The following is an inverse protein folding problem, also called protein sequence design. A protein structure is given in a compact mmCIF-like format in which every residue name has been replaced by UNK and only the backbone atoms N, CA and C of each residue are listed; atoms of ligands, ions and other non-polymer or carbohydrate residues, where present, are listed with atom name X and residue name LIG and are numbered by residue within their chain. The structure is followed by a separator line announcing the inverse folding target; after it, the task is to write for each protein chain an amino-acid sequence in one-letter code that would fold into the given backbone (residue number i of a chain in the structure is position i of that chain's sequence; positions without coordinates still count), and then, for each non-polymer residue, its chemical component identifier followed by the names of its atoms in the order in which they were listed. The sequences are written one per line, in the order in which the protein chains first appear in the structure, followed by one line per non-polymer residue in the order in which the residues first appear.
data_IF_967893243449
#
_entry.id   IF_967893243449
#
_cell.length_a   1.000
_cell.length_b   1.000
_cell.length_c   1.000
_cell.angle_alpha   90.00
_cell.angle_beta   90.00
_cell.angle_gamma   90.00
#
_symmetry.space_group_name_H-M   'P 1'
#
loop_
_entity.id
_entity.type
_entity.pdbx_description
1 polymer ?
#
# COMPACT_ATOMS: atom_id res chain seq x y z
N UNK A 1 28.48 -4.48 -28.59
CA UNK A 1 27.10 -3.57 -28.38
C UNK A 1 26.68 -3.72 -26.65
N UNK A 2 27.04 -2.70 -26.07
CA UNK A 2 27.17 -2.60 -24.89
C UNK A 2 25.53 -3.02 -24.14
N UNK A 3 25.56 -3.31 -22.66
CA UNK A 3 24.53 -3.75 -22.28
C UNK A 3 23.09 -2.77 -21.90
N UNK A 4 23.72 -1.52 -21.62
CA UNK A 4 22.73 -0.79 -21.62
C UNK A 4 22.07 -0.32 -23.02
N UNK A 5 23.01 -0.14 -24.17
CA UNK A 5 21.81 0.11 -25.26
C UNK A 5 21.08 -0.67 -25.70
N UNK A 6 21.66 -2.49 -25.11
CA UNK A 6 20.45 -3.69 -25.25
C UNK A 6 18.73 -2.89 -24.40
N UNK A 7 19.12 -2.65 -23.07
CA UNK A 7 18.18 -2.27 -22.42
C UNK A 7 17.18 -1.39 -22.94
N UNK A 8 18.07 -0.49 -23.32
CA UNK A 8 17.36 0.79 -23.92
C UNK A 8 16.01 0.29 -25.75
N UNK A 9 16.99 -0.52 -26.45
CA UNK A 9 16.62 -0.63 -27.66
C UNK A 9 15.52 -2.02 -27.12
N UNK A 10 15.55 -2.48 -25.60
CA UNK A 10 14.03 -3.67 -25.34
C UNK A 10 12.98 -2.69 -24.69
N UNK A 11 13.26 -1.86 -24.74
CA UNK A 11 12.53 -0.62 -24.11
C UNK A 11 10.52 -1.19 -24.95
N UNK A 12 10.77 -0.79 -26.26
CA UNK A 12 9.23 -0.92 -26.85
C UNK A 12 8.78 -2.32 -26.61
N UNK A 13 9.47 -3.92 -26.53
CA UNK A 13 9.18 -5.07 -26.41
C UNK A 13 8.80 -5.23 -25.20
N UNK A 14 9.72 -4.64 -23.60
CA UNK A 14 9.44 -4.69 -22.25
C UNK A 14 7.66 -3.81 -21.95
N UNK A 15 7.42 -2.48 -22.50
CA UNK A 15 6.31 -1.95 -22.48
C UNK A 15 5.17 -2.90 -23.19
N UNK A 16 5.35 -3.51 -24.34
CA UNK A 16 4.17 -4.41 -24.53
C UNK A 16 3.99 -5.62 -23.72
N UNK A 17 4.51 -6.12 -23.32
CA UNK A 17 4.88 -7.15 -22.22
C UNK A 17 3.86 -6.37 -21.50
N UNK A 18 4.31 -5.53 -20.49
CA UNK A 18 3.27 -4.71 -19.12
C UNK A 18 2.03 -4.87 -19.32
N UNK A 19 1.84 -4.48 -20.53
CA UNK A 19 0.56 -3.88 -21.05
C UNK A 19 -0.26 -5.81 -21.29
N UNK A 20 0.11 -6.20 -21.94
CA UNK A 20 -0.34 -7.90 -22.23
C UNK A 20 -0.64 -8.08 -20.90
N UNK A 21 0.54 -7.87 -19.98
CA UNK A 21 0.14 -8.53 -18.93
C UNK A 21 -1.12 -8.14 -17.70
N UNK A 22 -1.49 -6.71 -18.10
CA UNK A 22 -1.99 -6.01 -17.19
C UNK A 22 -3.66 -6.06 -18.00
N UNK A 23 -3.09 -6.01 -18.87
CA UNK A 23 -4.83 -5.59 -19.78
C UNK A 23 -5.00 -6.68 -20.72
N UNK A 24 -3.54 -7.44 -21.29
CA UNK A 24 -4.27 -8.25 -22.33
C UNK A 24 -5.60 -9.48 -22.06
N UNK A 25 -5.87 -10.31 -22.91
CA UNK A 25 -6.91 -11.22 -22.89
C UNK A 25 -6.77 -12.15 -21.57
N UNK A 26 -5.27 -12.86 -21.17
CA UNK A 26 -5.31 -13.90 -20.76
C UNK A 26 -5.57 -12.69 -19.04
N UNK A 27 -5.72 -11.61 -18.83
CA UNK A 27 -6.07 -10.74 -17.59
C UNK A 27 -5.16 -11.69 -16.23
N UNK A 28 -3.37 -11.84 -16.74
CA UNK A 28 -3.13 -12.50 -15.92
C UNK A 28 -2.43 -11.97 -14.59
N UNK A 29 -2.36 -10.49 -14.84
CA UNK A 29 -2.22 -9.75 -13.62
C UNK A 29 -3.03 -8.71 -13.34
N UNK A 30 -4.02 -9.00 -13.73
CA UNK A 30 -5.70 -7.92 -13.11
C UNK A 30 -5.93 -8.58 -11.94
N UNK A 31 -6.08 -9.66 -11.24
CA UNK A 31 -6.23 -9.94 -9.63
C UNK A 31 -5.18 -9.30 -9.14
N UNK A 32 -4.32 -9.09 -9.06
CA UNK A 32 -2.91 -8.59 -8.29
C UNK A 32 -3.39 -6.76 -8.46
N UNK A 33 -3.62 -6.45 -9.88
CA UNK A 33 -4.04 -4.99 -9.89
C UNK A 33 -5.14 -4.78 -9.42
N UNK A 34 -6.06 -5.31 -9.47
CA UNK A 34 -7.32 -5.24 -8.58
C UNK A 34 -7.33 -5.53 -7.15
N UNK A 35 -6.37 -6.39 -6.87
CA UNK A 35 -6.04 -6.39 -5.21
C UNK A 35 -5.66 -5.05 -4.93
N UNK A 36 -4.61 -4.44 -4.85
CA UNK A 36 -3.68 -3.28 -5.25
C UNK A 36 -5.00 -2.23 -5.30
N UNK A 37 -5.38 -2.19 -6.14
CA UNK A 37 -6.55 -1.38 -6.01
C UNK A 37 -7.49 -0.85 -5.09
N UNK A 38 -7.98 -1.66 -4.67
CA UNK A 38 -8.93 -2.14 -3.57
C UNK A 38 -7.86 -1.50 -2.19
N UNK A 39 -7.21 -2.31 -1.88
CA UNK A 39 -6.16 -1.59 -0.93
C UNK A 39 -5.44 -0.22 -0.86
N UNK A 40 -5.14 0.48 -2.07
CA UNK A 40 -5.63 1.89 -2.16
C UNK A 40 -6.66 2.74 -1.77
N UNK A 41 -7.76 1.96 -2.59
CA UNK A 41 -9.31 2.83 -2.24
C UNK A 41 -9.55 2.80 -0.64
N UNK A 42 -9.39 2.07 0.13
CA UNK A 42 -9.48 1.69 1.14
C UNK A 42 -8.70 2.71 2.43
N UNK A 43 -7.80 3.17 1.44
CA UNK A 43 -6.86 3.37 2.76
C UNK A 43 -7.03 5.04 2.69
N UNK A 44 -6.65 5.36 4.37
CA UNK A 44 -7.00 6.99 3.87
C UNK A 44 -5.74 7.98 3.67
N UNK A 45 -4.28 7.02 3.92
CA UNK A 45 -3.43 7.39 3.89
C UNK A 45 -2.44 6.72 2.64
N UNK A 46 -1.94 7.21 1.52
CA UNK A 46 -1.32 6.67 0.58
C UNK A 46 0.29 7.10 0.50
N UNK A 47 1.40 6.13 0.55
CA UNK A 47 2.34 6.52 0.08
C UNK A 47 3.15 5.87 -1.01
N UNK A 48 3.73 6.69 -1.68
CA UNK A 48 4.51 6.40 -3.23
C UNK A 48 5.93 6.46 -3.12
N UNK A 49 6.68 5.30 -3.31
CA UNK A 49 7.93 5.60 -3.23
C UNK A 49 8.31 4.68 -4.01
N UNK A 50 10.40 5.02 -4.16
CA UNK A 50 11.05 4.09 -5.01
C UNK A 50 12.79 4.50 -4.60
N UNK A 51 13.91 3.99 -4.89
CA UNK A 51 15.01 4.61 -4.91
C UNK A 51 15.46 4.81 -6.10
N UNK A 52 16.24 5.92 -6.51
CA UNK A 52 17.07 6.02 -7.76
C UNK A 52 16.19 6.33 -9.09
N UNK A 53 16.12 5.89 -9.92
CA UNK A 53 15.24 5.68 -11.40
C UNK A 53 14.09 5.28 -11.12
N UNK A 54 13.50 4.22 -9.84
CA UNK A 54 12.41 3.98 -9.35
C UNK A 54 11.60 5.04 -8.36
N UNK A 55 12.66 6.28 -8.24
CA UNK A 55 12.16 7.61 -7.42
C UNK A 55 11.42 8.04 -8.29
N UNK A 56 11.92 8.48 -9.47
CA UNK A 56 11.43 8.74 -10.68
C UNK A 56 10.54 8.36 -11.33
N UNK A 57 10.20 7.10 -11.41
CA UNK A 57 9.26 6.73 -11.50
C UNK A 57 7.88 6.88 -10.78
N UNK A 58 8.07 6.89 -9.46
CA UNK A 58 7.42 7.13 -8.11
C UNK A 58 6.85 9.00 -8.61
N UNK A 59 7.07 9.98 -8.85
CA UNK A 59 7.14 11.05 -9.12
C UNK A 59 6.41 11.15 -10.19
N UNK A 60 6.56 11.12 -11.16
CA UNK A 60 5.46 10.82 -12.48
C UNK A 60 4.15 9.85 -12.40
N UNK A 61 4.25 8.28 -11.84
CA UNK A 61 3.30 7.99 -11.42
C UNK A 61 2.28 9.09 -10.51
N UNK A 62 2.66 9.65 -9.29
CA UNK A 62 2.35 11.07 -8.43
C UNK A 62 1.64 11.82 -9.23
N UNK A 63 1.62 12.44 -10.26
CA UNK A 63 1.37 13.11 -10.93
C UNK A 63 -0.45 12.97 -11.62
N UNK A 64 0.06 11.45 -11.97
CA UNK A 64 -1.71 11.17 -12.57
C UNK A 64 -2.77 11.04 -11.24
N UNK A 65 -2.01 10.38 -9.78
CA UNK A 65 -2.47 10.31 -8.89
C UNK A 65 -3.94 11.31 -8.17
N UNK A 66 -2.11 12.91 -8.48
CA UNK A 66 -3.49 14.23 -8.58
C UNK A 66 -4.64 14.63 -9.19
N UNK A 67 -4.05 13.95 -10.64
CA UNK A 67 -4.56 14.70 -11.65
C UNK A 67 -6.25 13.61 -11.50
N UNK A 68 -5.90 12.49 -11.01
CA UNK A 68 -6.91 11.89 -10.80
C UNK A 68 -8.37 12.06 -8.82
N UNK A 69 -7.91 12.86 -8.65
CA UNK A 69 -8.51 13.04 -7.39
C UNK A 69 -8.26 12.21 -6.09
N UNK A 70 -6.84 11.63 -6.21
CA UNK A 70 -6.51 10.44 -5.22
C UNK A 70 -5.13 10.52 -4.65
N UNK A 71 -4.70 12.04 -4.12
CA UNK A 71 -3.80 12.61 -3.67
C UNK A 71 -2.59 11.38 -2.71
N UNK A 72 -1.22 11.24 -3.16
CA UNK A 72 -0.27 10.38 -2.76
C UNK A 72 0.40 11.18 -1.92
N UNK A 73 1.19 10.63 -0.40
CA UNK A 73 2.30 11.44 -0.41
C UNK A 73 3.64 10.69 -0.44
N UNK A 74 4.53 11.75 -1.29
CA UNK A 74 5.94 11.31 -2.12
C UNK A 74 7.18 11.70 -1.09
N UNK A 75 7.86 10.66 -1.18
CA UNK A 75 8.66 10.43 0.08
C UNK A 75 10.15 9.22 -0.59
N UNK A 76 11.70 9.56 -0.56
CA UNK A 76 12.05 8.49 -1.13
C UNK A 76 12.34 7.37 -0.13
N UNK A 77 12.24 6.06 -0.23
CA UNK A 77 12.24 5.26 0.36
C UNK A 77 13.16 5.21 1.81
N UNK A 78 14.39 5.83 1.85
CA UNK A 78 14.92 6.24 2.69
C UNK A 78 14.63 7.07 3.58
N UNK A 79 14.15 8.07 3.79
CA UNK A 79 13.51 8.87 4.04
C UNK A 79 12.18 8.63 4.58
N UNK A 80 11.50 7.68 4.02
CA UNK A 80 10.28 7.17 4.78
C UNK A 80 11.04 5.63 6.02
N UNK A 81 12.31 5.56 5.70
CA UNK A 81 12.51 4.42 6.75
C UNK A 81 12.82 4.97 8.07
N UNK A 82 13.60 6.40 7.70
CA UNK A 82 13.96 6.95 9.02
C UNK A 82 13.00 8.16 9.49
N UNK A 83 12.06 8.37 8.80
CA UNK A 83 11.51 9.89 9.17
C UNK A 83 10.14 9.48 9.09
N UNK A 84 9.30 8.83 8.86
CA UNK A 84 7.88 8.44 8.77
C UNK A 84 7.32 7.73 9.71
N UNK A 85 6.13 8.23 10.40
CA UNK A 85 5.78 7.35 11.17
C UNK A 85 4.67 7.04 9.81
N UNK A 86 3.80 5.56 10.28
CA UNK A 86 2.46 5.19 9.15
C UNK A 86 1.39 5.24 10.06
N UNK A 87 0.43 6.32 9.93
CA UNK A 87 -0.61 6.02 10.31
C UNK A 87 -1.77 4.25 10.12
N UNK A 88 -2.56 4.33 11.47
CA UNK A 88 -3.87 3.87 10.98
C UNK A 88 -4.63 3.91 9.44
N UNK A 89 -4.77 3.19 8.43
CA UNK A 89 -5.22 2.95 7.59
C UNK A 89 -4.54 3.54 6.32
N UNK A 90 -3.19 2.99 6.43
CA UNK A 90 -2.50 3.30 5.35
C UNK A 90 -2.06 2.32 4.08
N UNK A 91 -1.58 2.52 3.20
CA UNK A 91 -0.92 1.97 1.92
C UNK A 91 0.18 2.28 1.72
N UNK A 92 0.90 1.64 0.83
CA UNK A 92 2.16 2.07 0.59
C UNK A 92 2.20 1.06 -0.81
N UNK A 93 2.67 2.22 -2.14
CA UNK A 93 3.26 1.81 -3.07
C UNK A 93 4.62 2.09 -3.60
N UNK A 94 5.36 0.65 -3.66
CA UNK A 94 6.51 1.09 -3.65
C UNK A 94 6.95 0.55 -4.83
N UNK A 95 7.86 1.21 -5.87
CA UNK A 95 8.29 1.02 -7.06
C UNK A 95 9.74 0.83 -7.07
N UNK A 96 9.90 -0.69 -7.52
CA UNK A 96 11.55 -1.33 -7.31
C UNK A 96 11.45 -2.70 -7.83
N UNK A 97 13.10 -2.04 -9.21
CA UNK A 97 13.14 -3.36 -10.20
C UNK A 97 13.77 -4.53 -9.19
N UNK A 98 14.35 -4.71 -8.56
CA UNK A 98 15.08 -5.78 -8.07
C UNK A 98 13.87 -6.71 -6.71
N UNK A 99 13.30 -5.50 -6.08
CA UNK A 99 12.80 -5.83 -4.69
C UNK A 99 13.83 -6.13 -3.55
N UNK A 100 15.02 -5.74 -4.29
CA UNK A 100 16.10 -6.68 -3.13
C UNK A 100 16.78 -5.35 -2.43
N UNK A 101 16.89 -3.88 -3.01
CA UNK A 101 17.45 -3.06 -1.91
C UNK A 101 16.88 -3.23 -0.93
N UNK A 102 18.19 -2.59 -0.18
CA UNK A 102 17.96 -2.86 1.61
C UNK A 102 16.82 -2.17 1.91
N UNK A 103 17.12 -0.57 1.66
CA UNK A 103 15.75 0.33 2.17
C UNK A 103 14.13 -0.45 2.11
N UNK A 104 14.40 -0.96 0.66
CA UNK A 104 12.93 -1.53 -0.04
C UNK A 104 12.59 -3.09 0.91
N UNK A 105 13.86 -3.66 1.19
CA UNK A 105 13.03 -4.63 1.85
C UNK A 105 12.72 -4.66 3.32
N UNK A 106 13.85 -3.36 3.95
CA UNK A 106 13.35 -2.59 5.03
C UNK A 106 12.01 -1.90 5.60
N UNK A 107 11.43 -1.02 4.55
CA UNK A 107 10.16 -0.53 4.23
C UNK A 107 9.15 -1.49 4.31
N UNK A 108 9.06 -2.50 3.40
CA UNK A 108 8.37 -3.56 3.06
C UNK A 108 7.97 -4.36 4.64
N UNK A 109 9.03 -4.67 5.26
CA UNK A 109 9.01 -5.60 6.44
C UNK A 109 8.29 -4.20 7.31
N UNK A 110 8.79 -3.25 7.45
CA UNK A 110 7.90 -2.31 8.32
C UNK A 110 6.43 -1.45 7.65
N UNK A 111 6.37 -1.88 7.14
CA UNK A 111 4.90 -1.63 6.38
C UNK A 111 3.73 -3.08 6.87
N UNK A 112 4.13 -4.08 6.56
CA UNK A 112 3.60 -5.37 7.24
C UNK A 112 3.57 -5.40 8.62
N UNK A 113 4.76 -5.10 9.37
CA UNK A 113 4.29 -5.02 10.70
C UNK A 113 2.94 -3.72 11.03
N UNK A 114 3.30 -2.89 10.87
CA UNK A 114 2.09 -1.81 10.95
C UNK A 114 0.47 -2.44 10.46
N UNK A 115 0.36 -2.89 9.46
CA UNK A 115 -0.57 -3.86 9.48
C UNK A 115 -1.13 -4.47 10.25
N UNK A 116 -0.15 -5.64 11.00
CA UNK A 116 -0.70 -6.45 11.98
C UNK A 116 -0.87 -5.85 13.37
N UNK A 117 -0.06 -5.03 13.13
CA UNK A 117 -0.26 -4.14 14.71
C UNK A 117 -1.94 -3.44 14.85
N UNK A 118 -2.30 -3.38 13.58
CA UNK A 118 -3.49 -2.46 13.89
C UNK A 118 -4.63 -3.25 13.83
N UNK A 119 -4.46 -4.64 12.95
CA UNK A 119 -4.85 -5.58 13.17
C UNK A 119 -5.65 -6.53 14.22
N UNK A 120 -4.72 -6.94 14.95
CA UNK A 120 -4.28 -7.38 16.46
C UNK A 120 -5.24 -6.20 17.47
N UNK A 121 -5.09 -5.04 17.33
CA UNK A 121 -5.89 -4.08 18.45
C UNK A 121 -7.31 -3.61 18.09
N UNK A 122 -7.60 -3.65 16.42
CA UNK A 122 -8.92 -4.02 15.94
C UNK A 122 -9.72 -5.05 16.71
N UNK A 123 -8.79 -6.17 16.55
CA UNK A 123 -10.20 -7.42 17.18
C UNK A 123 -9.61 -7.14 18.71
N UNK A 124 -8.94 -6.70 19.07
CA UNK A 124 -9.12 -6.79 20.90
C UNK A 124 -9.54 -5.52 20.96
N UNK A 125 -9.94 -4.32 20.42
CA UNK A 125 -11.16 -3.60 20.68
C UNK A 125 -12.29 -3.97 20.38
N UNK A 126 -12.88 -4.65 19.31
CA UNK A 126 -13.96 -5.65 18.73
C UNK A 126 -14.26 -6.33 19.99
N UNK A 127 -13.33 -7.69 20.72
CA UNK A 127 -13.40 -7.94 21.58
C UNK A 127 -14.13 -7.39 22.99
N UNK A 128 -12.93 -6.43 23.49
CA UNK A 128 -13.72 -5.52 24.54
C UNK A 128 -15.09 -4.48 24.75
N UNK A 129 -15.77 -4.08 23.04
CA UNK A 129 -16.56 -3.62 22.96
C UNK A 129 -17.88 -4.60 23.11
N UNK A 130 -17.72 -5.71 22.80
CA UNK A 130 -18.48 -6.83 23.26
C UNK A 130 -18.70 -7.64 24.32
N UNK A 131 -18.01 -7.47 25.06
CA UNK A 131 -17.95 -7.48 26.47
C UNK A 131 -18.74 -6.68 27.40
N UNK A 132 -18.13 -5.64 26.93
CA UNK A 132 -19.23 -4.55 27.73
C UNK A 132 -20.29 -4.23 27.58
N UNK A 133 -21.23 -4.45 26.64
CA UNK A 133 -22.37 -4.83 26.05
C UNK A 133 -23.11 -6.05 26.19
N UNK A 134 -22.71 -6.99 26.90
CA UNK A 134 -23.09 -8.48 26.96
C UNK A 134 -22.93 -8.43 28.65
N UNK A 135 -22.45 -7.43 29.48
CA UNK A 135 -22.16 -7.35 30.95
C UNK A 135 -23.80 -5.81 31.61
N UNK A 136 -24.12 -5.42 30.27
CA UNK A 136 -24.92 -4.27 31.14
C UNK A 136 -26.26 -4.18 30.70
N UNK A 137 -27.14 -5.74 30.51
CA UNK A 137 -28.33 -6.19 31.12
C UNK A 137 -28.92 -7.08 31.91
N UNK A 138 -28.89 -6.40 33.20
CA UNK A 138 -29.22 -6.37 34.57
C UNK A 138 -29.36 -5.05 35.74
N UNK A 139 -30.04 -4.22 35.10
CA UNK A 139 -30.89 -3.12 35.78
C UNK A 139 -31.77 -2.84 35.40
N UNK A 140 -32.87 -2.87 35.67
CA UNK A 140 -34.22 -2.62 35.19
C UNK A 140 -35.52 -2.86 35.96
N UNK A 141 -35.39 -3.53 37.19
CA UNK A 141 -36.72 -3.35 37.95
C UNK A 141 -36.64 -2.72 39.31
N UNK A 142 -37.30 -1.75 39.71
CA UNK A 142 -37.81 -0.81 40.64
C UNK A 142 -38.24 0.11 40.42
N UNK A 143 -40.06 0.67 40.82
CA UNK A 143 -40.58 -0.08 41.07
C UNK A 143 -41.07 1.16 42.30
N UNK A 144 -42.82 2.07 41.98
CA UNK A 144 -43.37 3.10 42.93
C UNK A 144 -42.72 3.90 42.59
N UNK A 145 -43.48 5.43 42.32
CA UNK A 145 -45.34 5.59 42.90
C UNK A 145 -45.55 6.50 42.10
#
# INVERSE_FOLDING_TARGET
MTHFLKDILRQPEELQRAILLLAGANRAGRGALDAAAEAIRGARHVYLTGIGSSWHAALNVGAMFHQHGHPVYLLDADELLRFAAFPKDSAMIIISRSGKSTEIVQLERSARRHRRAHQVRSRHFREHVYNARAGDRNAGEFGGW
#
